data_IF_824682856001
#
_entry.id   IF_824682856001
#
_cell.length_a   1.000
_cell.length_b   1.000
_cell.length_c   1.000
_cell.angle_alpha   90.00
_cell.angle_beta   90.00
_cell.angle_gamma   90.00
#
_symmetry.space_group_name_H-M   'P 1'
#
loop_
_entity.id
_entity.type
_entity.pdbx_description
1 polymer ?
#
# COMPACT_ATOMS: atom_id res chain seq x y z
N UNK A 1 -14.07 4.98 -5.33
CA UNK A 1 -15.36 5.32 -4.33
C UNK A 1 -14.72 6.03 -2.84
N UNK A 2 -13.23 5.74 -2.88
CA UNK A 2 -13.27 7.04 -1.91
C UNK A 2 -13.61 8.84 -2.19
N UNK A 3 -14.03 9.00 -3.45
CA UNK A 3 -14.11 10.53 -3.96
C UNK A 3 -15.89 10.25 -3.12
N UNK A 4 -16.76 9.38 -3.57
CA UNK A 4 -18.05 9.66 -3.43
C UNK A 4 -18.29 9.63 -1.40
N UNK A 5 -16.78 8.93 -0.50
CA UNK A 5 -16.73 9.01 0.98
C UNK A 5 -16.69 10.57 0.87
N UNK A 6 -15.75 11.10 0.32
CA UNK A 6 -15.50 12.94 0.60
C UNK A 6 -16.54 13.47 -0.01
N UNK A 7 -17.40 13.31 -1.23
CA UNK A 7 -18.34 13.55 -1.59
C UNK A 7 -19.81 13.39 -0.60
N UNK A 8 -20.05 12.89 0.32
CA UNK A 8 -20.75 12.51 0.97
C UNK A 8 -20.87 13.50 2.75
N UNK A 9 -19.66 14.07 2.86
CA UNK A 9 -19.38 14.57 4.11
C UNK A 9 -20.42 15.56 4.23
N UNK A 10 -20.97 16.75 3.74
CA UNK A 10 -22.18 17.60 3.81
C UNK A 10 -23.53 16.98 4.34
N UNK A 11 -23.23 15.75 3.96
CA UNK A 11 -24.60 14.97 3.99
C UNK A 11 -24.65 13.80 5.39
N UNK A 12 -23.79 13.15 5.41
CA UNK A 12 -23.60 11.76 6.37
C UNK A 12 -22.38 11.98 7.02
N UNK A 13 -21.76 13.25 7.66
CA UNK A 13 -20.52 13.57 8.12
C UNK A 13 -19.76 12.53 9.16
N UNK A 14 -20.35 12.34 10.35
CA UNK A 14 -19.85 11.18 10.71
C UNK A 14 -19.47 9.45 9.93
N UNK A 15 -20.67 8.81 9.48
CA UNK A 15 -20.40 7.69 8.54
C UNK A 15 -19.52 7.95 7.53
N UNK A 16 -19.83 9.38 6.68
CA UNK A 16 -18.92 9.44 5.63
C UNK A 16 -16.92 9.64 6.08
N UNK A 17 -16.68 10.08 7.36
CA UNK A 17 -15.20 9.94 7.77
C UNK A 17 -15.00 8.79 7.85
N UNK A 18 -15.64 7.53 8.43
CA UNK A 18 -15.29 6.98 8.13
C UNK A 18 -15.03 5.65 7.05
N UNK A 19 -16.04 5.76 6.60
CA UNK A 19 -15.78 5.25 5.06
C UNK A 19 -14.36 6.29 4.60
N UNK A 20 -14.34 7.11 4.25
CA UNK A 20 -13.06 7.60 4.10
C UNK A 20 -12.32 7.26 4.55
N UNK A 21 -11.81 7.01 5.86
CA UNK A 21 -10.44 5.73 6.34
C UNK A 21 -10.30 4.91 6.09
N UNK A 22 -11.62 3.86 5.94
CA UNK A 22 -11.80 3.06 5.55
C UNK A 22 -10.60 2.51 3.83
N UNK A 23 -11.88 3.51 3.13
CA UNK A 23 -11.40 3.36 1.98
C UNK A 23 -10.10 4.29 1.60
N UNK A 24 -9.44 4.71 2.54
CA UNK A 24 -8.15 5.45 2.42
C UNK A 24 -7.16 4.56 3.15
N UNK A 25 -7.22 3.51 3.60
CA UNK A 25 -6.56 2.90 3.84
C UNK A 25 -6.44 1.59 3.35
N UNK A 26 -7.60 1.16 2.30
CA UNK A 26 -7.64 -0.02 1.49
C UNK A 26 -7.23 0.60 0.32
N UNK A 27 -7.15 1.78 -0.14
CA UNK A 27 -6.65 1.73 -1.65
C UNK A 27 -4.84 2.09 -1.29
N UNK A 28 -4.52 2.70 0.21
CA UNK A 28 -3.04 2.81 0.68
C UNK A 28 -2.47 2.01 0.40
N UNK A 29 -3.10 0.46 1.08
CA UNK A 29 -2.67 -0.71 0.98
C UNK A 29 -2.33 -1.33 -0.38
N UNK A 30 -2.98 -1.30 -1.56
CA UNK A 30 -2.83 -1.68 -2.31
C UNK A 30 -2.21 -0.89 -3.16
N UNK A 31 -1.84 0.62 -3.52
CA UNK A 31 -1.16 0.98 -3.97
C UNK A 31 0.34 0.87 -3.23
N UNK A 32 0.84 0.53 -2.08
CA UNK A 32 2.08 0.46 -1.69
C UNK A 32 2.21 -0.51 -2.27
N UNK A 33 1.84 -1.69 -1.98
CA UNK A 33 1.92 -2.89 -2.42
C UNK A 33 2.14 -3.10 -4.39
N UNK A 34 1.89 -2.29 -4.90
CA UNK A 34 1.60 -2.13 -6.50
C UNK A 34 3.22 -1.41 -6.11
N UNK A 35 4.16 -0.96 -5.82
CA UNK A 35 5.27 -0.52 -5.53
C UNK A 35 6.45 -1.65 -5.24
N UNK A 36 5.88 -2.86 -4.82
CA UNK A 36 6.81 -3.54 -4.38
C UNK A 36 7.26 -4.53 -5.49
N UNK A 37 8.21 -4.88 -5.99
CA UNK A 37 8.44 -5.30 -7.24
C UNK A 37 8.24 -6.97 -7.26
N UNK A 38 7.82 -7.67 -6.07
CA UNK A 38 7.91 -8.63 -6.26
C UNK A 38 6.09 -8.95 -6.21
N UNK A 39 5.55 -8.24 -6.30
CA UNK A 39 4.20 -8.22 -5.98
C UNK A 39 3.14 -8.63 -7.21
N UNK A 40 3.87 -8.75 -8.17
CA UNK A 40 2.94 -8.89 -9.72
C UNK A 40 3.70 -9.96 -10.81
N UNK A 41 4.60 -10.72 -10.00
CA UNK A 41 5.33 -11.94 -10.52
C UNK A 41 4.92 -13.13 -10.08
N UNK A 42 5.28 -14.50 -11.03
CA UNK A 42 4.75 -15.79 -10.94
C UNK A 42 5.90 -15.99 -9.67
N UNK A 43 7.18 -15.69 -9.56
CA UNK A 43 8.11 -15.76 -8.72
C UNK A 43 8.45 -14.93 -7.92
N UNK A 44 6.96 -14.18 -6.83
CA UNK A 44 7.41 -13.03 -5.82
C UNK A 44 7.93 -13.40 -4.75
N UNK A 45 7.90 -15.65 -4.33
CA UNK A 45 8.97 -16.00 -3.59
C UNK A 45 10.52 -16.05 -3.54
N UNK A 46 11.08 -16.23 -5.10
CA UNK A 46 12.09 -16.50 -5.41
C UNK A 46 11.36 -18.40 -5.74
N UNK A 47 10.53 -18.74 -5.61
CA UNK A 47 10.02 -20.05 -5.66
C UNK A 47 10.79 -21.13 -6.73
N UNK A 48 10.99 -20.28 -7.98
CA UNK A 48 10.73 -21.13 -9.26
C UNK A 48 12.30 -20.47 -9.85
N UNK A 49 13.38 -20.45 -8.68
CA UNK A 49 14.91 -19.87 -8.90
C UNK A 49 15.53 -20.33 -8.00
N UNK A 50 14.96 -20.93 -6.55
CA UNK A 50 15.63 -21.36 -5.80
C UNK A 50 15.90 -20.44 -4.42
N UNK A 51 15.23 -19.35 -4.35
CA UNK A 51 15.49 -18.22 -3.52
C UNK A 51 14.38 -17.96 -2.45
N UNK A 52 13.73 -19.17 -2.23
CA UNK A 52 12.13 -19.34 -1.11
C UNK A 52 12.74 -18.73 0.00
N UNK A 53 12.00 -17.05 0.33
CA UNK A 53 11.50 -16.37 1.08
C UNK A 53 12.53 -15.33 1.42
N UNK A 54 12.50 -14.78 -0.07
CA UNK A 54 13.29 -13.76 -0.71
C UNK A 54 11.90 -12.49 -0.74
N UNK A 55 10.58 -12.76 -0.98
CA UNK A 55 9.88 -11.66 -0.69
C UNK A 55 9.84 -10.98 1.14
N UNK A 56 10.06 -11.80 1.68
CA UNK A 56 10.28 -11.56 3.47
C UNK A 56 11.07 -10.62 3.80
N UNK A 57 12.30 -11.58 3.53
CA UNK A 57 13.77 -10.70 3.68
C UNK A 57 13.78 -9.15 2.57
N UNK A 58 13.33 -9.71 1.54
CA UNK A 58 13.08 -8.14 0.85
C UNK A 58 12.63 -7.05 1.76
N UNK A 59 11.09 -6.98 1.34
CA UNK A 59 9.85 -5.98 2.32
C UNK A 59 10.18 -5.80 3.64
N UNK A 60 10.27 -7.19 4.56
CA UNK A 60 10.07 -6.96 5.68
C UNK A 60 11.30 -6.94 6.53
N UNK A 61 12.31 -7.77 6.34
CA UNK A 61 13.52 -8.03 6.93
C UNK A 61 14.24 -6.76 6.96
N UNK A 62 14.61 -6.64 5.90
CA UNK A 62 15.60 -5.67 5.10
C UNK A 62 15.19 -4.12 5.35
N UNK A 63 14.16 -3.99 5.41
CA UNK A 63 13.00 -2.82 6.14
C UNK A 63 13.55 -2.23 7.50
N UNK A 64 13.16 -3.42 8.07
CA UNK A 64 13.31 -3.59 9.60
C UNK A 64 14.52 -2.91 10.45
N UNK A 65 16.01 -3.79 9.61
CA UNK A 65 17.21 -3.49 10.16
C UNK A 65 17.89 -2.44 9.60
N UNK A 66 17.38 -1.72 8.14
CA UNK A 66 18.25 -0.66 7.62
C UNK A 66 17.26 0.39 7.73
N UNK A 67 16.11 0.50 8.41
CA UNK A 67 15.22 1.89 8.20
C UNK A 67 15.67 2.94 8.68
N UNK A 68 16.90 3.03 9.67
CA UNK A 68 17.52 4.37 10.25
C UNK A 68 18.89 4.91 8.68
N UNK A 69 18.76 3.92 8.02
CA UNK A 69 19.89 4.66 6.99
C UNK A 69 19.34 4.73 5.70
N UNK A 70 17.90 4.76 5.78
CA UNK A 70 17.19 4.85 4.12
C UNK A 70 17.44 6.32 4.41
N UNK A 71 16.75 6.85 2.64
CA UNK A 71 16.89 7.90 2.62
C UNK A 71 15.08 8.30 2.37
N UNK A 72 14.57 8.52 3.17
CA UNK A 72 13.32 8.95 2.95
C UNK A 72 12.90 10.66 2.84
N UNK A 73 12.79 11.42 1.32
CA UNK A 73 12.03 12.08 0.97
C UNK A 73 11.08 11.67 -0.66
N UNK A 74 9.89 11.62 -0.05
CA UNK A 74 8.86 11.84 -0.77
C UNK A 74 8.94 12.87 -2.05
N UNK A 75 8.29 12.65 -3.18
CA UNK A 75 8.32 13.45 -4.02
C UNK A 75 6.96 14.74 -3.64
N UNK A 76 6.63 15.94 -4.31
CA UNK A 76 5.48 16.68 -4.31
C UNK A 76 4.38 15.79 -5.04
N UNK A 77 3.31 16.22 -4.16
CA UNK A 77 1.88 15.70 -4.92
C UNK A 77 1.61 15.62 -6.58
N UNK A 78 0.92 14.42 -6.85
CA UNK A 78 0.83 14.40 -8.34
C UNK A 78 -0.72 14.37 -8.45
N UNK A 79 -1.76 15.07 -9.42
CA UNK A 79 -2.68 14.70 -10.04
C UNK A 79 -2.86 13.54 -10.27
N UNK A 80 -4.04 12.49 -9.81
CA UNK A 80 -4.66 11.15 -10.44
C UNK A 80 -5.85 11.63 -10.56
N UNK A 81 -5.81 11.34 -12.17
CA UNK A 81 -7.34 11.52 -12.38
C UNK A 81 -8.01 9.81 -12.60
N UNK A 82 -6.94 9.20 -12.91
CA UNK A 82 -7.41 7.56 -13.53
C UNK A 82 -6.47 7.38 -12.78
N UNK A 83 -6.81 6.88 -11.02
CA UNK A 83 -6.39 6.21 -10.38
C UNK A 83 -6.39 4.06 -10.50
N UNK A 84 -6.97 3.65 -11.97
CA UNK A 84 -6.70 2.34 -12.54
C UNK A 84 -5.63 2.14 -13.15
N UNK A 85 -5.55 3.28 -14.03
CA UNK A 85 -4.56 3.48 -14.97
C UNK A 85 -2.94 3.11 -14.51
N UNK A 86 -2.90 4.29 -13.64
CA UNK A 86 -1.84 4.71 -12.59
C UNK A 86 -1.40 3.50 -11.58
N UNK A 87 -2.34 2.61 -11.06
CA UNK A 87 -2.09 1.07 -10.50
C UNK A 87 -1.28 0.11 -11.50
N UNK A 88 -1.76 0.24 -12.16
CA UNK A 88 -1.59 -0.82 -13.49
C UNK A 88 0.07 -0.49 -14.00
N UNK A 89 -0.13 1.14 -14.62
CA UNK A 89 1.73 1.15 -14.66
C UNK A 89 2.87 1.28 -13.81
N UNK A 90 2.06 1.63 -12.65
CA UNK A 90 3.32 1.03 -10.80
C UNK A 90 3.29 -0.44 -11.03
N UNK A 91 2.72 -1.12 -11.31
CA UNK A 91 2.59 -2.46 -11.46
C UNK A 91 4.14 -2.98 -12.39
N UNK A 92 3.33 -2.41 -13.56
CA UNK A 92 4.03 -2.80 -14.88
C UNK A 92 6.12 -2.56 -14.40
N UNK A 93 6.01 -0.87 -13.97
CA UNK A 93 7.11 -0.67 -13.63
C UNK A 93 7.61 -1.76 -12.38
N UNK A 94 7.30 -2.00 -11.60
CA UNK A 94 7.45 -3.01 -10.75
C UNK A 94 7.74 -4.38 -10.93
N UNK A 95 7.02 -4.64 -11.63
CA UNK A 95 7.12 -6.05 -12.36
C UNK A 95 8.57 -6.12 -12.81
N UNK A 96 9.17 -5.05 -14.11
CA UNK A 96 10.42 -5.31 -14.28
C UNK A 96 11.05 -5.08 -13.60
N UNK A 97 11.40 -4.61 -12.13
CA UNK A 97 12.42 -4.58 -11.16
C UNK A 97 12.54 -6.15 -10.35
N UNK A 98 11.80 -6.90 -10.50
CA UNK A 98 11.77 -7.93 -9.79
C UNK A 98 12.96 -8.88 -10.30
N UNK A 99 13.81 -8.97 -11.26
CA UNK A 99 14.91 -9.57 -11.51
C UNK A 99 16.21 -9.00 -10.82
N UNK A 100 15.78 -7.68 -10.56
CA UNK A 100 16.88 -7.19 -10.09
C UNK A 100 17.08 -7.72 -8.38
N UNK A 101 16.03 -7.83 -7.76
CA UNK A 101 15.76 -8.18 -6.57
C UNK A 101 16.44 -9.11 -6.26
N UNK A 102 15.83 -10.14 -7.40
CA UNK A 102 16.48 -11.85 -7.27
C UNK A 102 17.82 -12.08 -7.80
N UNK A 103 18.12 -11.11 -8.73
CA UNK A 103 19.71 -10.94 -8.78
C UNK A 103 20.42 -10.17 -7.45
N UNK A 104 20.15 -9.48 -7.24
CA UNK A 104 20.71 -9.00 -5.63
C UNK A 104 20.50 -10.08 -4.44
N UNK A 105 20.00 -10.92 -4.23
CA UNK A 105 19.53 -11.79 -3.20
C UNK A 105 20.73 -12.90 -3.81
N UNK A 106 20.79 -13.68 -5.01
CA UNK A 106 21.76 -14.40 -5.24
C UNK A 106 23.24 -14.18 -5.30
N UNK A 107 23.35 -13.05 -5.66
CA UNK A 107 24.50 -11.95 -5.51
C UNK A 107 24.97 -12.41 -3.56
N UNK A 108 24.39 -11.72 -3.26
CA UNK A 108 24.32 -11.61 -1.57
C UNK A 108 24.36 -13.09 -1.23
N UNK A 109 24.04 -13.92 -1.32
CA UNK A 109 23.94 -15.33 -0.62
C UNK A 109 25.36 -15.77 -1.00
N UNK A 110 25.94 -15.57 -2.82
CA UNK A 110 26.95 -16.33 -3.00
C UNK A 110 27.14 -18.16 -2.65
N UNK A 111 28.18 -18.18 -2.31
CA UNK A 111 28.49 -19.32 -1.97
C UNK A 111 28.08 -19.67 -0.21
N UNK A 112 27.57 -19.27 0.32
CA UNK A 112 26.65 -19.31 1.44
C UNK A 112 25.28 -20.10 1.63
N UNK A 113 25.70 -20.66 3.05
CA UNK A 113 24.54 -21.42 3.28
C UNK A 113 23.34 -21.45 4.16
N UNK A 114 23.87 -20.10 4.83
CA UNK A 114 22.86 -19.26 5.87
C UNK A 114 22.78 -17.60 5.74
N UNK A 115 21.42 -16.88 5.77
CA UNK A 115 20.98 -16.05 5.65
C UNK A 115 21.15 -14.79 6.83
N UNK A 116 22.89 -14.49 6.90
CA UNK A 116 23.77 -14.36 8.14
C UNK A 116 23.77 -12.43 7.63
N UNK A 117 23.87 -11.84 9.04
CA UNK A 117 24.20 -10.25 8.86
C UNK A 117 25.18 -10.08 8.01
N UNK A 118 26.08 -10.76 6.80
CA UNK A 118 26.88 -10.69 5.81
C UNK A 118 25.95 -10.57 4.17
N UNK A 119 24.55 -11.51 4.55
CA UNK A 119 24.16 -11.33 3.15
C UNK A 119 23.37 -10.22 3.41
N UNK A 120 22.50 -9.47 4.56
CA UNK A 120 21.67 -8.99 4.87
C UNK A 120 22.44 -7.89 4.33
N UNK A 121 23.57 -7.54 4.94
CA UNK A 121 24.64 -5.91 4.12
C UNK A 121 24.81 -6.50 2.98
N UNK A 122 25.20 -7.23 2.30
CA UNK A 122 25.26 -7.44 1.15
C UNK A 122 23.91 -6.69 0.21
N UNK A 123 22.92 -7.90 0.49
CA UNK A 123 21.53 -7.50 -0.08
C UNK A 123 21.25 -5.68 0.30
N UNK A 124 21.42 -5.12 1.30
CA UNK A 124 20.92 -3.94 1.74
C UNK A 124 21.79 -2.91 0.40
N UNK A 125 23.08 -3.18 0.56
CA UNK A 125 23.82 -2.44 -0.29
C UNK A 125 23.40 -2.29 -2.12
N UNK A 126 23.08 -3.37 -2.49
CA UNK A 126 23.00 -4.04 -3.90
C UNK A 126 21.32 -3.38 -3.82
N UNK A 127 20.00 -3.28 -3.13
CA UNK A 127 19.09 -3.31 -3.13
C UNK A 127 18.43 -1.40 -2.72
N UNK A 128 19.50 -1.30 -2.19
CA UNK A 128 18.83 -0.03 -1.35
C UNK A 128 18.50 0.99 -2.40
N UNK A 129 19.35 1.93 -3.24
CA UNK A 129 18.64 2.35 -4.57
C UNK A 129 17.08 2.25 -4.72
N UNK A 130 16.83 1.07 -5.11
CA UNK A 130 16.07 1.06 -5.38
C UNK A 130 14.66 1.12 -3.96
N UNK A 131 15.42 0.27 -3.14
CA UNK A 131 13.94 -0.03 -2.08
C UNK A 131 13.78 2.12 -1.60
N UNK A 132 14.45 2.71 -1.24
CA UNK A 132 14.65 4.29 -1.34
C UNK A 132 13.58 4.58 -2.83
N UNK A 133 14.03 4.26 -3.90
CA UNK A 133 12.88 4.66 -4.88
C UNK A 133 11.48 4.50 -4.90
N UNK A 134 11.44 3.04 -4.22
CA UNK A 134 10.02 2.44 -4.56
C UNK A 134 9.61 3.12 -2.84
N UNK A 135 9.85 3.26 -1.94
CA UNK A 135 9.37 3.68 -0.69
C UNK A 135 8.89 4.93 -0.84
N UNK A 136 9.55 5.94 -1.63
CA UNK A 136 9.39 7.38 -1.85
C UNK A 136 8.05 7.63 -2.55
N UNK A 137 8.30 6.79 -4.10
CA UNK A 137 7.41 6.47 -4.70
C UNK A 137 6.37 6.51 -4.15
N UNK A 138 5.86 5.36 -3.70
CA UNK A 138 4.85 4.90 -3.25
C UNK A 138 4.28 5.69 -1.77
N UNK A 139 4.71 6.74 -1.20
CA UNK A 139 4.36 7.85 -0.36
C UNK A 139 3.68 8.68 -1.11
N UNK A 140 4.37 9.02 -2.26
CA UNK A 140 4.21 10.22 -3.20
C UNK A 140 2.88 9.81 -3.92
N UNK A 141 2.68 8.51 -4.32
CA UNK A 141 1.46 7.58 -5.00
C UNK A 141 0.34 7.89 -3.80
N UNK A 142 0.43 7.30 -3.12
CA UNK A 142 -0.70 7.09 -1.26
C UNK A 142 -1.75 8.21 -1.53
N UNK A 143 -0.34 9.51 -0.97
CA UNK A 143 -0.89 11.03 -0.40
C UNK A 143 -1.15 11.54 -1.94
N UNK A 144 -1.25 11.45 -3.06
CA UNK A 144 -1.43 11.71 -4.57
C UNK A 144 -2.45 11.44 -5.04
N UNK A 145 -3.19 9.93 -4.74
CA UNK A 145 -4.20 9.36 -5.00
C UNK A 145 -5.39 9.58 -3.94
N UNK A 146 -5.34 9.67 -2.74
CA UNK A 146 -6.29 10.50 -1.74
C UNK A 146 -6.41 11.93 -1.94
N UNK A 147 -5.35 12.70 -2.31
CA UNK A 147 -5.31 14.11 -1.94
C UNK A 147 -6.15 14.13 -3.71
N UNK A 148 -6.12 13.19 -4.34
CA UNK A 148 -6.77 13.54 -5.52
C UNK A 148 -8.47 13.45 -5.89
N UNK A 149 -8.74 12.00 -5.10
CA UNK A 149 -9.83 12.16 -4.57
C UNK A 149 -10.72 13.23 -4.01
N UNK A 150 -9.62 13.84 -3.05
CA UNK A 150 -10.92 15.11 -2.29
C UNK A 150 -10.68 16.23 -2.78
N UNK A 151 -9.85 16.30 -4.14
CA UNK A 151 -9.84 17.64 -4.93
C UNK A 151 -11.48 17.31 -6.05
N UNK A 152 -11.55 15.96 -6.15
CA UNK A 152 -12.21 15.57 -7.48
C UNK A 152 -13.66 15.96 -6.38
N UNK A 153 -13.78 15.65 -5.43
CA UNK A 153 -14.76 15.42 -4.34
C UNK A 153 -15.41 17.25 -4.35
N UNK A 154 -14.48 18.48 -4.80
CA UNK A 154 -14.64 19.13 -4.58
C UNK A 154 -14.39 20.22 -3.01
N UNK A 155 -13.49 19.42 -2.84
CA UNK A 155 -12.40 20.27 -1.77
C UNK A 155 -13.66 20.08 -0.36
N UNK A 156 -14.30 19.43 0.17
CA UNK A 156 -15.25 19.32 1.06
C UNK A 156 -14.60 19.39 2.23
N UNK A 157 -14.63 20.58 3.48
CA UNK A 157 -13.77 20.83 4.54
C UNK A 157 -13.98 19.57 5.31
N UNK A 158 -12.93 19.11 5.93
CA UNK A 158 -11.92 18.20 6.55
C UNK A 158 -12.16 18.81 8.28
N UNK A 159 -12.60 18.02 9.27
CA UNK A 159 -12.54 18.37 10.35
C UNK A 159 -11.37 17.73 11.10
N UNK A 160 -10.41 17.86 11.65
CA UNK A 160 -9.16 16.73 12.26
C UNK A 160 -9.88 16.07 14.03
N UNK A 161 -11.26 16.89 14.24
CA UNK A 161 -11.69 15.79 15.46
C UNK A 161 -13.08 15.55 14.98
N UNK A 162 -13.46 14.49 13.87
CA UNK A 162 -14.71 14.40 13.52
C UNK A 162 -15.54 13.97 14.94
N UNK A 163 -16.74 14.34 14.64
CA UNK A 163 -17.73 13.90 15.71
C UNK A 163 -17.91 11.88 16.08
N UNK A 164 -17.92 11.72 16.89
CA UNK A 164 -18.15 9.78 16.60
C UNK A 164 -19.67 9.71 15.82
N UNK A 165 -19.25 7.82 15.54
CA UNK A 165 -20.69 7.58 15.18
C UNK A 165 -21.68 7.69 15.93
N UNK A 166 -23.24 7.94 15.89
CA UNK A 166 -23.99 7.97 16.77
C UNK A 166 -24.44 6.51 16.93
N UNK A 167 -24.84 6.16 18.40
CA UNK A 167 -25.12 4.54 18.59
C UNK A 167 -26.51 4.33 17.51
N UNK A 168 -26.02 2.98 17.20
CA UNK A 168 -26.93 1.97 16.23
C UNK A 168 -27.73 1.28 17.23
N UNK A 169 -29.32 1.44 16.69
CA UNK A 169 -30.11 0.61 17.43
C UNK A 169 -29.60 -0.84 16.93
N UNK A 170 -29.80 -2.35 18.02
CA UNK A 170 -29.27 -3.52 17.58
C UNK A 170 -30.53 -3.74 16.20
N UNK A 171 -30.27 -4.57 15.13
CA UNK A 171 -31.83 -5.16 14.30
C UNK A 171 -32.03 -6.20 15.01
N UNK A 172 -33.03 -6.23 15.66
CA UNK A 172 -33.83 -7.65 16.30
C UNK A 172 -34.66 -7.34 15.20
N UNK A 173 -34.55 -8.59 14.20
CA UNK A 173 -35.25 -9.46 13.05
C UNK A 173 -36.75 -8.92 13.31
N UNK A 174 -37.20 -8.55 12.21
CA UNK A 174 -39.32 -9.13 12.39
C UNK A 174 -39.57 -10.58 12.38
N UNK A 175 -39.06 -10.91 13.46
CA UNK A 175 -40.01 -12.05 13.86
C UNK A 175 -41.51 -11.91 14.07
N UNK A 176 -42.27 -11.86 13.62
CA UNK A 176 -43.32 -11.21 13.76
C UNK A 176 -44.64 -11.13 12.63
N UNK A 177 -44.16 -12.19 11.94
CA UNK A 177 -45.56 -12.70 10.86
C UNK A 177 -46.35 -12.84 11.94
N UNK A 178 -47.79 -12.18 11.43
CA UNK A 178 -49.15 -12.19 12.55
C UNK A 178 -49.35 -13.76 11.68
N UNK A 179 -50.50 -14.68 12.44
CA UNK A 179 -51.02 -16.00 11.97
C UNK A 179 -51.86 -15.22 11.25
N UNK A 180 -51.99 -15.05 9.93
CA UNK A 180 -53.35 -15.13 8.87
C UNK A 180 -54.16 -15.66 9.25
N UNK A 181 -55.47 -15.08 9.49
CA UNK A 181 -56.87 -15.42 9.54
C UNK A 181 -57.84 -16.63 9.02
#
# INVERSE_FOLDING_TARGET
RLIRGFQALPKNGPYAYSDIRFFSAIIGHYVADAHVPLHAVLNYNGQLTGQTGIHNRWEDELFIRYQKQLVIKPGPLKSITHERDFIFETLLESFQLADDVLTADKEAIGDRDEYDDRYFETLFARTRPLMEKRLNDAITAVASIITSAWEQAGKPPLSATPPPRPPQRRRIGQNGAAPNP
#
